data_IF_131677953291
#
_entry.id   IF_131677953291
#
_cell.length_a   1.000
_cell.length_b   1.000
_cell.length_c   1.000
_cell.angle_alpha   90.00
_cell.angle_beta   90.00
_cell.angle_gamma   90.00
#
_symmetry.space_group_name_H-M   'P 1'
#
loop_
_entity.id
_entity.type
_entity.pdbx_description
1 polymer ?
#
# COMPACT_ATOMS: atom_id res chain seq x y z
N UNK A 1 31.98 11.62 22.06
CA UNK A 1 30.98 10.97 22.66
C UNK A 1 29.58 11.69 21.77
N UNK A 2 29.52 11.21 20.21
CA UNK A 2 28.26 11.73 19.69
C UNK A 2 27.59 10.53 18.54
N UNK A 3 27.94 9.50 18.68
CA UNK A 3 26.71 8.82 17.92
C UNK A 3 25.50 8.75 17.58
N UNK A 4 24.69 9.35 18.58
CA UNK A 4 23.04 9.57 19.17
C UNK A 4 22.61 10.18 17.97
N UNK A 5 23.05 11.44 17.77
CA UNK A 5 22.60 12.91 16.80
C UNK A 5 22.05 12.54 15.23
N UNK A 6 22.95 11.55 14.75
CA UNK A 6 22.88 11.23 13.37
C UNK A 6 21.38 10.17 13.12
N UNK A 7 21.09 9.25 14.05
CA UNK A 7 20.53 7.56 14.22
C UNK A 7 19.11 8.06 14.34
N UNK A 8 18.80 9.57 15.20
CA UNK A 8 17.57 9.89 15.36
C UNK A 8 17.08 10.84 14.00
N UNK A 9 18.07 11.58 13.26
CA UNK A 9 18.09 11.99 12.18
C UNK A 9 17.34 11.05 11.28
N UNK A 10 18.07 10.48 10.60
CA UNK A 10 17.87 9.37 10.18
C UNK A 10 16.45 8.55 10.21
N UNK A 11 16.27 8.30 11.19
CA UNK A 11 14.69 7.48 11.71
C UNK A 11 13.79 8.63 11.35
N UNK A 12 14.15 9.81 11.58
CA UNK A 12 12.91 11.19 11.59
C UNK A 12 12.38 11.18 10.37
N UNK A 13 13.27 11.14 9.25
CA UNK A 13 13.33 10.82 7.84
C UNK A 13 13.09 10.03 7.26
N UNK A 14 13.15 8.95 7.52
CA UNK A 14 12.76 7.39 7.25
C UNK A 14 11.26 7.76 7.99
N UNK A 15 10.89 8.20 9.08
CA UNK A 15 9.64 7.91 9.56
C UNK A 15 8.58 9.09 8.79
N UNK A 16 8.73 10.12 8.08
CA UNK A 16 8.51 11.21 7.41
C UNK A 16 7.71 10.58 6.28
N UNK A 17 9.22 9.51 5.57
CA UNK A 17 8.85 9.14 4.36
C UNK A 17 7.85 8.23 4.28
N UNK A 18 8.03 7.45 4.91
CA UNK A 18 7.46 6.15 5.38
C UNK A 18 5.99 6.62 5.82
N UNK A 19 5.71 7.67 6.45
CA UNK A 19 4.49 8.23 7.16
C UNK A 19 3.83 9.05 5.96
N UNK A 20 3.98 9.72 5.13
CA UNK A 20 3.65 10.05 3.64
C UNK A 20 3.24 9.06 3.05
N UNK A 21 4.05 7.97 2.61
CA UNK A 21 3.58 6.74 1.89
C UNK A 21 2.25 5.92 2.61
N UNK A 22 2.17 5.38 3.82
CA UNK A 22 1.55 5.09 4.37
C UNK A 22 0.05 5.92 4.18
N UNK A 23 0.05 7.24 4.25
CA UNK A 23 -1.11 7.59 4.23
C UNK A 23 -2.09 7.40 2.48
N UNK A 24 -1.08 7.59 2.01
CA UNK A 24 -1.20 7.27 0.64
C UNK A 24 -2.07 5.73 0.10
N UNK A 25 -1.05 4.60 0.77
CA UNK A 25 -1.24 3.18 1.09
C UNK A 25 -2.56 3.01 1.48
N UNK A 26 -2.88 3.67 2.79
CA UNK A 26 -3.63 3.54 3.68
C UNK A 26 -5.41 3.80 3.16
N UNK A 27 -5.40 5.31 2.48
CA UNK A 27 -6.67 5.44 1.46
C UNK A 27 -7.09 4.43 0.48
N UNK A 28 -5.75 4.13 -0.24
CA UNK A 28 -6.24 3.26 -1.23
C UNK A 28 -6.44 1.53 -0.50
N UNK A 29 -5.97 1.33 0.51
CA UNK A 29 -6.22 -0.05 1.21
C UNK A 29 -8.04 0.38 1.39
N UNK A 30 -8.31 1.51 2.38
CA UNK A 30 -9.93 1.60 2.51
C UNK A 30 -10.75 1.71 1.51
N UNK A 31 -10.53 1.83 0.11
CA UNK A 31 -10.87 1.88 -1.05
C UNK A 31 -11.59 0.63 -1.38
N UNK A 32 -9.94 -0.14 -1.48
CA UNK A 32 -9.97 -2.10 -2.15
C UNK A 32 -10.85 -2.67 -0.71
N UNK A 33 -10.46 -2.58 0.84
CA UNK A 33 -11.63 -3.03 1.93
C UNK A 33 -13.11 -2.81 1.41
N UNK A 34 -13.79 -1.71 1.18
CA UNK A 34 -14.81 -1.62 0.81
C UNK A 34 -15.07 -2.27 -0.29
N UNK A 35 -14.40 -2.40 -1.77
CA UNK A 35 -14.92 -3.24 -2.90
C UNK A 35 -14.66 -4.57 -2.50
N UNK A 36 -13.44 -5.08 -1.45
CA UNK A 36 -13.57 -6.22 -1.18
C UNK A 36 -14.75 -6.57 -0.59
N UNK A 37 -15.43 -6.14 0.01
CA UNK A 37 -17.05 -6.09 0.87
C UNK A 37 -18.17 -5.79 -0.01
N UNK A 38 -17.64 -4.66 -0.80
CA UNK A 38 -19.36 -5.22 -1.98
C UNK A 38 -19.19 -6.51 -3.03
N UNK A 39 -17.78 -6.91 -3.23
CA UNK A 39 -18.09 -7.95 -3.98
C UNK A 39 -18.33 -9.66 -3.25
N UNK A 40 -18.58 -9.77 -2.03
CA UNK A 40 -18.22 -10.34 -1.51
C UNK A 40 -20.07 -10.31 -0.87
N UNK A 41 -20.48 -9.18 -0.92
CA UNK A 41 -21.86 -9.00 -0.95
C UNK A 41 -22.66 -9.15 -1.95
N UNK A 42 -21.93 -8.61 -3.39
CA UNK A 42 -22.73 -9.32 -4.57
C UNK A 42 -22.29 -10.60 -5.11
N UNK A 43 -21.36 -11.51 -4.37
CA UNK A 43 -21.01 -12.83 -4.97
C UNK A 43 -22.46 -14.01 -3.81
N UNK A 44 -22.56 -13.22 -2.54
CA UNK A 44 -23.75 -13.64 -2.15
C UNK A 44 -25.28 -13.98 -2.58
N UNK A 45 -25.16 -12.56 -2.68
CA UNK A 45 -26.64 -12.29 -3.72
C UNK A 45 -26.80 -13.41 -4.70
N UNK A 46 -26.37 -13.30 -5.84
CA UNK A 46 -26.15 -14.03 -6.77
C UNK A 46 -25.76 -15.65 -6.84
N UNK A 47 -25.09 -15.78 -5.80
CA UNK A 47 -25.11 -17.39 -5.87
C UNK A 47 -25.69 -17.82 -4.80
N UNK A 48 -26.40 -17.39 -3.75
CA UNK A 48 -26.90 -18.05 -2.52
C UNK A 48 -28.42 -17.47 -2.58
N UNK A 49 -28.60 -17.01 -3.91
CA UNK A 49 -30.02 -16.19 -4.15
C UNK A 49 -30.44 -15.50 -3.31
N UNK A 50 -29.85 -14.66 -2.06
CA UNK A 50 -30.38 -14.18 -1.16
C UNK A 50 -30.85 -12.87 -1.67
N UNK A 51 -32.42 -12.85 -1.62
CA UNK A 51 -32.67 -11.82 -1.55
C UNK A 51 -32.16 -10.51 -0.74
N UNK A 52 -31.14 -9.74 -0.69
CA UNK A 52 -30.27 -9.15 -0.17
C UNK A 52 -31.25 -7.68 -0.97
N UNK A 53 -32.05 -7.22 -0.13
CA UNK A 53 -33.32 -5.56 -0.86
C UNK A 53 -32.41 -4.95 -0.23
N UNK A 54 -31.41 -4.92 0.65
CA UNK A 54 -30.88 -3.96 1.73
C UNK A 54 -30.11 -3.17 0.16
N UNK A 55 -30.05 -1.39 0.93
CA UNK A 55 -29.40 -0.30 0.11
C UNK A 55 -28.04 -0.67 1.04
N UNK A 56 -26.89 -0.12 -0.23
CA UNK A 56 -26.91 -0.51 -1.69
C UNK A 56 -26.59 -1.70 -2.29
N UNK A 57 -27.35 -2.68 -1.43
CA UNK A 57 -26.80 -3.93 -2.05
C UNK A 57 -27.87 -4.58 -3.34
N UNK A 58 -28.96 -3.52 -3.54
CA UNK A 58 -30.15 -3.47 -4.70
C UNK A 58 -29.77 -3.20 -5.59
N UNK A 59 -28.43 -2.39 -5.73
CA UNK A 59 -28.59 -1.58 -6.56
C UNK A 59 -27.21 -2.05 -7.57
N UNK A 60 -26.52 -3.27 -6.66
CA UNK A 60 -25.33 -3.79 -7.03
C UNK A 60 -25.95 -4.79 -8.31
N UNK A 61 -25.90 -4.11 -9.45
CA UNK A 61 -26.13 -5.03 -10.71
C UNK A 61 -24.75 -5.63 -11.38
N UNK A 62 -24.59 -6.09 -12.46
CA UNK A 62 -23.21 -6.99 -13.22
C UNK A 62 -22.78 -5.92 -13.62
N UNK A 63 -23.23 -5.10 -14.56
CA UNK A 63 -22.84 -3.44 -14.78
C UNK A 63 -22.27 -2.72 -14.23
N UNK A 64 -22.48 -2.43 -12.76
CA UNK A 64 -22.16 -1.75 -12.03
C UNK A 64 -20.42 -2.26 -11.63
N UNK A 65 -21.07 -3.75 -11.17
CA UNK A 65 -19.67 -4.46 -10.57
C UNK A 65 -18.71 -4.68 -11.72
N UNK A 66 -18.93 -4.80 -12.98
CA UNK A 66 -17.78 -4.70 -14.14
C UNK A 66 -16.83 -3.47 -13.76
N UNK A 67 -18.20 -1.93 -13.51
CA UNK A 67 -17.39 -0.77 -13.90
C UNK A 67 -16.37 -0.90 -13.22
N UNK A 68 -17.19 -1.03 -11.30
CA UNK A 68 -16.69 -1.07 -10.45
C UNK A 68 -15.23 -1.99 -10.15
N UNK A 69 -15.20 -3.22 -10.78
CA UNK A 69 -13.95 -3.47 -11.06
C UNK A 69 -12.78 -3.51 -11.27
N UNK A 70 -13.39 -2.45 -13.02
CA UNK A 70 -12.13 -1.86 -14.00
C UNK A 70 -11.39 -0.76 -13.14
N UNK A 71 -12.21 -0.07 -12.19
CA UNK A 71 -11.53 0.95 -11.52
C UNK A 71 -10.78 0.25 -10.48
N UNK A 72 -11.07 -0.74 -9.47
CA UNK A 72 -10.25 -1.34 -8.63
C UNK A 72 -8.91 -1.64 -9.24
N UNK A 73 -9.06 -2.30 -10.49
CA UNK A 73 -8.13 -2.80 -11.31
C UNK A 73 -7.19 -1.63 -11.98
N UNK A 74 -7.35 -0.67 -11.96
CA UNK A 74 -6.34 0.39 -12.59
C UNK A 74 -5.51 0.77 -11.27
N UNK A 75 -6.48 0.77 -9.87
CA UNK A 75 -6.32 1.18 -8.98
C UNK A 75 -5.00 0.13 -8.03
N UNK A 76 -5.42 -1.41 -8.19
CA UNK A 76 -4.47 -2.57 -8.00
C UNK A 76 -3.37 -2.21 -8.77
N UNK A 77 -3.15 -2.06 -10.23
CA UNK A 77 -2.44 -1.57 -10.92
C UNK A 77 -1.10 -0.03 -10.20
N UNK A 78 -1.65 1.01 -10.10
CA UNK A 78 -1.07 1.91 -9.74
C UNK A 78 -0.27 1.45 -7.84
N UNK A 79 -1.04 0.79 -7.23
CA UNK A 79 -0.33 0.00 -5.90
C UNK A 79 0.50 -0.77 -6.44
N UNK A 80 0.49 -1.49 -7.50
CA UNK A 80 1.75 -2.76 -7.58
C UNK A 80 3.10 -1.82 -8.39
N UNK A 81 2.77 -0.77 -9.06
CA UNK A 81 3.66 0.55 -9.75
C UNK A 81 4.48 0.85 -8.32
N UNK A 82 3.70 1.36 -7.70
CA UNK A 82 3.86 2.24 -6.57
C UNK A 82 4.79 1.63 -5.56
N UNK A 83 4.71 -0.03 -5.50
CA UNK A 83 5.22 -1.04 -4.63
C UNK A 83 6.85 -1.25 -5.16
N UNK A 84 6.75 -1.72 -6.64
CA UNK A 84 7.94 -2.15 -7.16
C UNK A 84 8.90 -0.50 -7.21
N UNK A 85 8.45 0.36 -7.43
CA UNK A 85 8.88 1.83 -7.68
C UNK A 85 9.85 1.71 -6.05
N UNK A 86 8.76 1.51 -4.68
CA UNK A 86 9.34 1.60 -3.93
C UNK A 86 10.42 0.26 -3.01
N UNK A 87 10.62 -0.81 -3.69
CA UNK A 87 11.29 -1.82 -3.29
C UNK A 87 12.87 -1.49 -3.67
N UNK A 88 12.73 -0.76 -5.07
CA UNK A 88 14.21 -0.19 -6.01
C UNK A 88 14.99 0.88 -4.86
N UNK A 89 13.74 1.66 -4.73
CA UNK A 89 14.11 3.02 -3.75
C UNK A 89 14.69 2.53 -2.01
N UNK A 90 14.20 1.47 -1.64
CA UNK A 90 14.65 1.07 -0.23
C UNK A 90 15.76 0.08 -0.60
N UNK A 91 15.79 -0.76 -1.16
CA UNK A 91 17.12 -1.87 -1.88
C UNK A 91 18.19 -0.64 -2.22
N UNK A 92 18.13 0.30 -3.07
CA UNK A 92 19.54 1.28 -3.17
C UNK A 92 19.81 1.94 -1.76
N UNK A 93 18.89 2.37 -0.69
CA UNK A 93 18.90 2.98 0.39
C UNK A 93 19.68 2.10 1.39
N UNK A 94 19.47 1.00 1.49
CA UNK A 94 19.52 0.19 2.42
C UNK A 94 21.14 -0.31 1.79
N UNK A 95 21.60 -0.46 0.68
CA UNK A 95 22.80 -0.44 0.03
C UNK A 95 23.77 0.33 0.11
N UNK A 96 23.32 1.35 0.07
CA UNK A 96 24.12 2.99 0.45
C UNK A 96 24.33 2.71 2.52
N UNK A 97 23.36 2.39 2.93
CA UNK A 97 23.91 2.48 4.04
C UNK A 97 24.61 1.23 4.82
N UNK A 98 24.38 0.20 4.00
CA UNK A 98 25.47 -0.32 4.09
C UNK A 98 26.98 -0.55 3.88
N UNK A 99 26.89 0.21 2.61
CA UNK A 99 28.31 0.33 2.06
C UNK A 99 29.07 1.34 3.31
N UNK A 100 28.51 2.66 3.47
CA UNK A 100 29.01 3.41 4.06
C UNK A 100 29.16 2.93 5.35
N UNK A 101 28.87 2.04 6.13
CA UNK A 101 29.16 1.51 7.16
C UNK A 101 30.47 0.82 6.66
N UNK A 102 30.38 -0.40 6.46
CA UNK A 102 31.52 -0.83 5.91
C UNK A 102 32.72 0.12 5.75
N UNK A 103 32.55 1.09 4.40
CA UNK A 103 33.65 2.04 4.14
C UNK A 103 34.32 2.78 5.78
N UNK A 104 33.00 3.21 6.21
CA UNK A 104 33.57 3.98 7.78
C UNK A 104 34.32 2.55 8.58
N UNK A 105 33.85 1.81 8.81
CA UNK A 105 34.78 0.68 9.49
C UNK A 105 35.80 0.16 9.00
N UNK A 106 36.25 -0.11 7.76
CA UNK A 106 37.40 -0.09 7.21
C UNK A 106 38.50 1.20 7.18
N UNK A 107 38.48 2.26 7.64
CA UNK A 107 38.94 3.46 7.67
C UNK A 107 39.59 3.84 9.05
N UNK A 108 38.92 3.03 10.11
CA UNK A 108 39.59 2.93 11.46
C UNK A 108 40.06 1.62 12.13
N UNK A 109 40.63 0.96 11.07
CA UNK A 109 41.79 -0.07 11.14
C UNK A 109 42.95 0.05 10.28
#
# INVERSE_FOLDING_TARGET
>A
MEPNCNKDHENFEFEEFFSKKVIKLKSFYIHAFIYTIGLIAFVLKEYYGVPLNFFPIKYLNSVVMIIWTSVFLVSAIDLFASYKIFNEEWEERKMKSILEKKVKKQKWE
#
